data_IF_546034947180
#
_entry.id   IF_546034947180
#
_cell.length_a   1.000
_cell.length_b   1.000
_cell.length_c   1.000
_cell.angle_alpha   90.00
_cell.angle_beta   90.00
_cell.angle_gamma   90.00
#
_symmetry.space_group_name_H-M   'P 1'
#
loop_
_entity.id
_entity.type
_entity.pdbx_description
1 polymer ?
#
# COMPACT_ATOMS: atom_id res chain seq x y z
N UNK A 1 -1.51 25.26 3.11
CA UNK A 1 -2.12 24.37 2.44
C UNK A 1 -1.69 23.40 2.76
N UNK A 2 -2.92 22.57 3.87
CA UNK A 2 -3.07 21.25 4.62
C UNK A 2 -2.74 19.99 3.78
N UNK A 3 -3.42 20.31 2.27
CA UNK A 3 -3.34 18.91 1.62
C UNK A 3 -1.85 18.37 1.48
N UNK A 4 -0.83 19.26 1.01
CA UNK A 4 0.51 18.26 0.97
C UNK A 4 0.83 17.21 1.86
N UNK A 5 0.40 17.15 3.01
CA UNK A 5 0.73 16.27 4.57
C UNK A 5 -0.33 15.32 4.03
N UNK A 6 -1.18 15.35 3.69
CA UNK A 6 -2.47 14.20 3.56
C UNK A 6 -1.93 13.00 2.26
N UNK A 7 -1.30 13.21 1.51
CA UNK A 7 -0.84 12.44 0.14
C UNK A 7 1.12 11.63 0.34
N UNK A 8 0.86 11.50 1.79
CA UNK A 8 2.12 10.44 2.26
C UNK A 8 1.53 9.54 3.25
N UNK A 9 0.93 9.22 3.60
CA UNK A 9 0.18 8.09 5.01
C UNK A 9 0.00 6.99 4.13
N UNK A 10 -0.11 6.60 2.97
CA UNK A 10 -0.35 4.82 2.67
C UNK A 10 1.29 4.52 2.52
N UNK A 11 2.25 5.09 2.07
CA UNK A 11 3.94 4.18 2.05
C UNK A 11 4.46 3.76 3.20
N UNK A 12 3.56 5.16 4.37
CA UNK A 12 4.24 4.75 6.16
C UNK A 12 3.51 3.69 6.45
N UNK A 13 2.18 3.56 6.38
CA UNK A 13 0.77 2.68 6.97
C UNK A 13 1.50 1.14 6.40
N UNK A 14 2.03 1.26 5.31
CA UNK A 14 2.13 -0.55 4.36
C UNK A 14 3.60 -0.67 4.72
N UNK A 15 4.67 0.02 4.81
CA UNK A 15 5.63 -0.23 6.12
C UNK A 15 5.82 -0.63 6.90
N UNK A 16 5.06 -0.29 7.95
CA UNK A 16 4.65 -0.57 9.35
C UNK A 16 3.63 -1.99 9.24
N UNK A 17 2.99 -1.96 8.87
CA UNK A 17 2.41 -3.28 8.70
C UNK A 17 3.07 -4.22 8.06
N UNK A 18 4.09 -3.97 7.21
CA UNK A 18 5.07 -5.28 6.87
C UNK A 18 5.91 -5.10 7.64
N UNK A 19 6.79 -4.35 8.74
CA UNK A 19 7.52 -4.44 9.69
C UNK A 19 7.42 -4.70 10.72
N UNK A 20 6.03 -4.63 11.26
CA UNK A 20 5.53 -5.14 12.69
C UNK A 20 4.62 -6.54 12.11
N UNK A 21 4.90 -7.16 11.06
CA UNK A 21 4.16 -8.22 10.37
C UNK A 21 2.67 -8.51 10.96
N UNK A 22 1.94 -7.46 10.33
CA UNK A 22 0.57 -7.44 11.16
C UNK A 22 -0.39 -8.32 10.08
N UNK A 23 0.35 -8.82 8.68
CA UNK A 23 -0.61 -9.06 8.01
C UNK A 23 -0.21 -10.45 8.05
N UNK A 24 -1.72 -11.38 8.14
CA UNK A 24 -1.60 -12.55 8.10
C UNK A 24 -1.06 -13.50 6.71
N UNK A 25 -0.74 -14.68 6.94
CA UNK A 25 0.15 -14.84 5.62
C UNK A 25 -0.81 -15.42 4.45
N UNK A 26 -2.13 -15.08 4.50
CA UNK A 26 -3.25 -15.15 3.38
C UNK A 26 -3.76 -13.65 3.10
N UNK A 27 -3.72 -12.85 3.95
CA UNK A 27 -4.08 -11.68 3.92
C UNK A 27 -3.89 -10.23 3.14
N UNK A 28 -4.56 -10.05 3.06
CA UNK A 28 -5.19 -8.82 1.47
C UNK A 28 -4.80 -7.29 2.31
N UNK A 29 -3.91 -6.30 1.76
CA UNK A 29 -4.08 -4.53 2.02
C UNK A 29 -4.86 -4.34 0.78
N UNK A 30 -5.76 -3.09 1.21
CA UNK A 30 -6.61 -2.99 0.20
C UNK A 30 -6.26 -1.24 0.46
N UNK A 31 -5.37 -0.49 -0.39
CA UNK A 31 -5.00 1.28 0.12
C UNK A 31 -5.91 1.51 -0.71
N UNK A 32 -6.84 2.84 -0.72
CA UNK A 32 -6.77 3.96 -1.11
C UNK A 32 -6.16 5.12 -0.72
N UNK A 33 -6.10 5.94 -2.13
CA UNK A 33 -4.89 6.56 -1.76
C UNK A 33 -5.31 8.08 -3.41
N UNK A 34 -4.66 9.01 -3.14
CA UNK A 34 -4.95 10.18 -4.13
C UNK A 34 -4.07 9.95 -5.37
N UNK A 35 -4.43 9.82 -6.59
CA UNK A 35 -3.33 9.79 -7.63
C UNK A 35 -2.04 10.16 -7.37
N UNK A 36 -1.94 11.67 -7.13
CA UNK A 36 -0.95 12.20 -6.98
C UNK A 36 0.40 11.49 -5.72
N UNK A 37 -0.55 11.09 -4.56
CA UNK A 37 0.66 10.50 -4.04
C UNK A 37 1.32 9.15 -4.93
N UNK A 38 2.36 9.31 -4.17
CA UNK A 38 3.77 8.33 -4.73
C UNK A 38 3.81 7.34 -3.62
N UNK A 39 2.79 6.35 -3.72
CA UNK A 39 3.21 4.71 -2.64
C UNK A 39 4.40 4.09 -3.27
N UNK A 40 5.68 4.21 -2.21
CA UNK A 40 7.06 3.30 -2.92
C UNK A 40 6.40 1.74 -3.00
N UNK A 41 7.49 0.93 -3.52
CA UNK A 41 7.26 -0.08 -3.50
C UNK A 41 7.78 -0.67 -1.89
N UNK A 42 7.00 -1.84 -0.95
CA UNK A 42 7.46 -2.28 0.23
C UNK A 42 8.04 -3.16 -0.03
N UNK A 43 9.27 -3.70 0.42
CA UNK A 43 9.62 -5.17 0.31
C UNK A 43 8.98 -6.06 1.07
N UNK A 44 8.56 -7.05 1.03
CA UNK A 44 7.51 -8.31 1.46
C UNK A 44 6.39 -8.60 1.37
N UNK A 45 5.91 -6.91 0.34
CA UNK A 45 4.87 -6.71 -0.19
C UNK A 45 4.27 -6.95 -2.08
N UNK A 46 3.35 -7.55 -2.34
CA UNK A 46 3.87 -7.69 -3.97
C UNK A 46 2.52 -6.73 -4.40
N UNK A 47 2.55 -5.74 -4.92
CA UNK A 47 1.03 -5.12 -5.67
C UNK A 47 0.17 -5.56 -6.91
N UNK A 48 -0.88 -6.67 -6.63
CA UNK A 48 -1.23 -7.46 -7.58
C UNK A 48 -2.35 -6.84 -8.45
N UNK A 49 -2.97 -5.58 -8.03
CA UNK A 49 -3.82 -5.10 -8.84
C UNK A 49 -3.71 -3.90 -8.53
N UNK A 50 -4.02 -2.44 -9.12
CA UNK A 50 -4.49 -1.25 -9.12
C UNK A 50 -5.27 -0.31 -9.53
N UNK A 51 -6.65 -0.37 -9.61
CA UNK A 51 -7.72 0.45 -10.18
C UNK A 51 -8.06 2.16 -9.60
N UNK A 52 -8.01 2.62 -10.80
CA UNK A 52 -8.35 4.32 -10.98
C UNK A 52 -9.63 4.35 -10.58
N UNK A 53 -10.12 5.34 -9.84
CA UNK A 53 -11.57 6.20 -9.68
C UNK A 53 -11.28 7.41 -9.63
N UNK A 54 -11.52 8.09 -10.48
CA UNK A 54 -11.05 9.33 -10.63
C UNK A 54 -9.81 10.22 -10.24
N UNK A 55 -10.16 10.69 -8.99
CA UNK A 55 -8.79 11.10 -8.51
C UNK A 55 -8.09 10.25 -7.42
N UNK A 56 -8.54 8.53 -7.38
CA UNK A 56 -8.12 8.14 -6.53
C UNK A 56 -7.48 6.93 -7.23
N UNK A 57 -6.70 6.28 -6.15
CA UNK A 57 -6.41 4.91 -7.13
C UNK A 57 -6.65 3.75 -5.53
N UNK A 58 -7.14 2.57 -5.94
CA UNK A 58 -7.20 1.31 -5.42
C UNK A 58 -6.35 0.60 -5.37
N UNK A 59 -5.23 0.00 -4.45
CA UNK A 59 -4.07 -0.69 -4.63
C UNK A 59 -4.24 -1.96 -4.10
N UNK A 60 -4.19 -3.10 -4.33
CA UNK A 60 -4.25 -4.19 -3.55
C UNK A 60 -2.78 -4.72 -3.34
N UNK A 61 -2.41 -5.12 -2.48
CA UNK A 61 -1.33 -6.40 -2.04
C UNK A 61 -1.08 -7.29 -1.55
N UNK A 62 -0.68 -8.24 -1.39
CA UNK A 62 -0.58 -9.17 -0.92
C UNK A 62 0.91 -9.42 -0.42
N UNK A 63 1.23 -10.18 0.98
CA UNK A 63 2.76 -11.15 1.09
C UNK A 63 3.31 -11.57 0.08
N UNK A 64 4.50 -11.13 -0.11
CA UNK A 64 5.38 -11.84 -1.11
C UNK A 64 5.45 -13.37 -0.42
N UNK A 65 5.29 -14.63 -1.37
CA UNK A 65 5.70 -15.58 -0.60
C UNK A 65 7.29 -15.73 -0.76
N UNK A 66 8.02 -15.52 0.36
CA UNK A 66 9.26 -16.07 -0.19
C UNK A 66 9.58 -17.46 0.33
N UNK A 67 9.72 -18.00 -1.23
CA UNK A 67 10.19 -19.31 -1.87
C UNK A 67 11.41 -19.47 -0.81
N UNK A 68 11.11 -20.69 0.55
CA UNK A 68 12.06 -21.00 1.32
C UNK A 68 12.58 -22.11 0.55
#
# INVERSE_FOLDING_TARGET
>A
GDDKQMLSLSGETLHMIQKEQLLASQGLIVAQHHVKEVVPEIPGLTLKRREKYGDSFLSFYKRTAYSV
#
